data_IF_679933753723
#
_entry.id   IF_679933753723
#
_cell.length_a   1.000
_cell.length_b   1.000
_cell.length_c   1.000
_cell.angle_alpha   90.00
_cell.angle_beta   90.00
_cell.angle_gamma   90.00
#
_symmetry.space_group_name_H-M   'P 1'
#
loop_
_entity.id
_entity.type
_entity.pdbx_description
1 polymer ?
#
# COMPACT_ATOMS: atom_id res chain seq x y z
N UNK A 1 26.88 0.09 -1.59
CA UNK A 1 25.56 0.61 -1.39
C UNK A 1 24.92 -0.76 -0.73
N UNK A 2 24.10 -0.34 -0.04
CA UNK A 2 23.09 -1.70 0.17
C UNK A 2 22.20 -1.82 -0.88
N UNK A 3 22.03 -3.57 -1.05
CA UNK A 3 21.41 -4.17 -2.05
C UNK A 3 19.75 -3.39 -2.05
N UNK A 4 19.74 -3.61 -0.97
CA UNK A 4 18.15 -2.95 -0.71
C UNK A 4 17.92 -1.61 -1.14
N UNK A 5 18.72 -0.94 -1.20
CA UNK A 5 18.64 0.57 -1.30
C UNK A 5 18.25 0.70 -3.08
N UNK A 6 17.19 1.45 -3.37
CA UNK A 6 17.05 1.90 -4.74
C UNK A 6 17.51 3.00 -5.22
N UNK A 7 18.32 3.07 -6.20
CA UNK A 7 19.05 4.77 -6.44
C UNK A 7 18.13 5.26 -7.29
N UNK A 8 16.67 4.71 -7.47
CA UNK A 8 15.53 6.11 -7.81
C UNK A 8 14.46 5.85 -7.27
N UNK A 9 13.83 7.33 -7.16
CA UNK A 9 13.36 7.65 -6.01
C UNK A 9 12.21 8.80 -6.06
N UNK A 10 11.69 8.92 -5.81
CA UNK A 10 10.87 10.49 -5.82
C UNK A 10 9.77 10.88 -4.34
N UNK A 11 10.05 12.42 -4.21
CA UNK A 11 8.95 12.20 -3.02
C UNK A 11 7.82 12.85 -3.62
N UNK A 12 6.62 12.77 -3.28
CA UNK A 12 5.39 13.85 -3.71
C UNK A 12 4.58 13.97 -2.42
N UNK A 13 4.02 15.39 -2.41
CA UNK A 13 3.08 15.61 -1.22
C UNK A 13 1.52 14.89 -1.38
N UNK A 14 0.85 14.41 -0.45
CA UNK A 14 -0.48 13.91 -0.51
C UNK A 14 -1.48 14.30 0.79
N UNK A 15 -2.70 14.46 0.76
CA UNK A 15 -3.39 13.99 1.73
C UNK A 15 -2.99 13.54 2.99
N UNK A 16 -2.72 12.13 3.20
CA UNK A 16 -2.46 11.29 3.98
C UNK A 16 -0.38 11.88 4.74
N UNK A 17 -0.37 13.15 3.91
CA UNK A 17 1.39 13.44 3.96
C UNK A 17 2.14 12.79 3.38
N UNK A 18 3.43 13.36 2.88
CA UNK A 18 4.47 13.18 2.41
C UNK A 18 5.06 11.63 1.94
N UNK A 19 4.99 11.14 0.53
CA UNK A 19 5.56 10.22 0.55
C UNK A 19 6.48 9.98 -0.54
N UNK A 20 7.55 9.07 -0.42
CA UNK A 20 8.67 8.91 -1.05
C UNK A 20 8.59 6.90 -1.88
N UNK A 21 8.78 7.06 -3.28
CA UNK A 21 8.28 6.08 -3.89
C UNK A 21 10.27 5.66 -4.41
N UNK A 22 10.21 4.50 -4.55
CA UNK A 22 11.47 4.08 -4.67
C UNK A 22 10.72 2.75 -5.65
N UNK A 23 11.90 2.78 -6.91
CA UNK A 23 12.11 2.39 -8.39
C UNK A 23 13.42 1.36 -8.21
N UNK A 24 12.83 -0.24 -8.68
CA UNK A 24 14.33 -0.66 -9.00
C UNK A 24 14.33 -1.71 -10.48
N UNK A 25 14.52 -1.67 -11.19
CA UNK A 25 15.05 -2.65 -12.33
C UNK A 25 13.51 -2.68 -13.24
N UNK A 26 13.05 -1.34 -13.38
CA UNK A 26 11.56 -1.33 -14.12
C UNK A 26 9.90 -1.36 -13.46
N UNK A 27 10.84 -1.61 -12.08
CA UNK A 27 9.58 -1.62 -10.85
C UNK A 27 9.22 -1.35 -9.96
N UNK A 28 8.22 -0.48 -9.41
CA UNK A 28 7.84 -0.03 -7.70
C UNK A 28 8.61 -1.15 -6.69
N UNK A 29 9.05 -0.60 -5.93
CA UNK A 29 9.28 -1.61 -4.96
C UNK A 29 9.21 -1.40 -3.70
N UNK A 30 9.01 -0.17 -2.93
CA UNK A 30 8.45 0.45 -1.94
C UNK A 30 7.88 2.01 -1.87
N UNK A 31 6.60 2.11 -0.74
CA UNK A 31 6.63 3.26 -0.64
C UNK A 31 6.32 3.54 1.03
N UNK A 32 7.41 4.91 1.10
CA UNK A 32 7.16 5.19 2.76
C UNK A 32 6.77 6.51 2.69
N UNK A 33 6.74 6.33 3.93
CA UNK A 33 5.82 8.12 4.63
C UNK A 33 6.89 8.81 4.76
N UNK A 34 7.16 10.19 4.61
CA UNK A 34 8.39 10.93 4.40
C UNK A 34 8.87 11.40 3.29
N UNK A 35 9.59 12.43 3.48
CA UNK A 35 10.49 13.20 2.39
C UNK A 35 11.23 12.21 2.22
N UNK A 36 12.31 12.17 0.82
CA UNK A 36 13.18 11.78 0.94
C UNK A 36 14.14 13.63 0.30
N UNK A 37 15.65 14.18 1.58
CA UNK A 37 16.28 15.39 0.84
C UNK A 37 16.51 15.11 -0.56
N UNK A 38 16.65 14.29 -1.18
CA UNK A 38 16.82 14.64 -3.25
C UNK A 38 15.92 13.36 -3.74
N UNK A 39 15.89 13.50 -5.02
CA UNK A 39 15.04 12.68 -6.05
C UNK A 39 16.07 12.44 -7.12
N UNK A 40 15.86 11.22 -7.77
CA UNK A 40 16.13 10.78 -9.11
C UNK A 40 15.35 10.07 -9.79
N UNK A 41 14.45 10.84 -10.04
CA UNK A 41 13.33 10.65 -10.96
C UNK A 41 13.64 9.37 -11.90
N UNK A 42 12.83 8.78 -12.73
CA UNK A 42 12.36 7.95 -13.78
C UNK A 42 11.26 8.38 -14.60
N UNK A 43 10.97 7.86 -15.77
CA UNK A 43 9.64 8.16 -16.28
C UNK A 43 8.48 7.24 -15.36
N UNK A 44 8.86 6.06 -14.97
CA UNK A 44 8.06 5.05 -14.31
C UNK A 44 7.81 5.66 -12.81
N UNK A 45 9.08 6.42 -12.13
CA UNK A 45 8.24 7.43 -10.71
C UNK A 45 7.44 8.73 -11.01
N UNK A 46 7.54 9.12 -12.23
CA UNK A 46 6.82 9.74 -12.53
C UNK A 46 5.42 9.64 -12.88
N UNK A 47 5.49 8.68 -13.77
CA UNK A 47 3.66 8.49 -13.74
C UNK A 47 3.41 7.64 -12.62
N UNK A 48 4.20 7.03 -11.55
CA UNK A 48 3.69 6.90 -10.29
C UNK A 48 2.98 7.84 -9.89
N UNK A 49 3.86 8.67 -9.14
CA UNK A 49 3.30 10.04 -8.95
C UNK A 49 2.17 10.69 -9.43
N UNK A 50 2.03 10.81 -10.91
CA UNK A 50 0.86 10.88 -11.33
C UNK A 50 -0.40 10.19 -11.31
N UNK A 51 -0.56 8.64 -11.38
CA UNK A 51 -1.63 8.05 -10.92
C UNK A 51 -1.79 7.72 -9.25
N UNK A 52 -0.86 8.03 -8.33
CA UNK A 52 -1.25 8.62 -6.65
C UNK A 52 -1.76 9.94 -6.62
N UNK A 53 -1.44 10.56 -7.38
CA UNK A 53 -2.33 12.17 -7.72
C UNK A 53 -3.50 11.95 -7.98
N UNK A 54 -4.33 11.56 -9.14
CA UNK A 54 -5.17 11.38 -9.55
C UNK A 54 -6.18 10.08 -8.41
N UNK A 55 -5.87 9.22 -8.25
CA UNK A 55 -6.10 8.64 -6.95
C UNK A 55 -6.70 9.28 -5.87
N UNK A 56 -5.66 10.08 -4.66
CA UNK A 56 -6.41 11.30 -4.08
C UNK A 56 -7.52 11.79 -4.53
N UNK A 57 -7.24 12.62 -5.83
CA UNK A 57 -8.11 13.35 -5.99
C UNK A 57 -9.67 12.48 -6.79
N UNK A 58 -9.27 11.61 -6.71
CA UNK A 58 -10.78 10.40 -6.85
C UNK A 58 -10.98 10.27 -8.14
N UNK A 59 -9.82 10.35 -9.11
CA UNK A 59 -9.94 10.08 -10.63
C UNK A 59 -9.28 9.10 -11.23
N UNK A 60 -8.66 8.26 -10.42
CA UNK A 60 -8.20 6.79 -10.49
C UNK A 60 -9.04 6.08 -9.47
N UNK A 61 -9.11 5.03 -9.88
CA UNK A 61 -9.51 3.78 -8.65
C UNK A 61 -8.72 2.40 -8.64
N UNK A 62 -8.05 2.31 -9.95
CA UNK A 62 -7.12 1.73 -10.06
C UNK A 62 -5.69 1.82 -10.42
N UNK A 63 -4.58 1.25 -9.66
CA UNK A 63 -3.24 1.57 -10.82
C UNK A 63 -3.23 0.59 -11.72
N UNK A 64 -2.18 1.55 -12.37
CA UNK A 64 -1.83 0.68 -13.54
C UNK A 64 -0.09 0.50 -13.36
N UNK A 65 0.47 0.25 -12.63
CA UNK A 65 2.10 0.25 -12.57
C UNK A 65 2.81 -0.89 -12.27
N UNK A 66 4.35 -1.25 -13.14
CA UNK A 66 4.68 -2.73 -12.44
C UNK A 66 5.28 -2.83 -10.80
N UNK A 67 5.02 -3.65 -9.86
CA UNK A 67 5.05 -3.40 -8.43
C UNK A 67 5.93 -5.10 -8.49
N UNK A 68 6.92 -4.43 -7.41
CA UNK A 68 8.34 -5.94 -7.27
C UNK A 68 8.15 -5.19 -5.76
N UNK A 69 7.40 -5.65 -4.64
CA UNK A 69 7.37 -5.48 -3.26
C UNK A 69 8.75 -6.23 -2.84
N UNK A 70 9.38 -5.38 -2.37
CA UNK A 70 11.01 -5.76 -1.66
C UNK A 70 10.69 -7.14 -0.63
N UNK A 71 11.46 -7.78 -0.40
CA UNK A 71 11.65 -8.60 0.29
C UNK A 71 10.42 -9.68 0.76
N UNK A 72 9.89 -10.27 1.95
CA UNK A 72 8.49 -11.34 2.05
C UNK A 72 8.79 -12.24 1.78
N UNK A 73 8.26 -12.96 2.49
CA UNK A 73 8.25 -14.53 2.24
C UNK A 73 7.02 -14.81 1.11
N UNK A 74 7.46 -16.48 0.99
CA UNK A 74 5.89 -16.56 0.19
C UNK A 74 4.68 -16.53 0.55
N UNK A 75 4.47 -16.88 1.89
CA UNK A 75 3.34 -16.44 2.67
C UNK A 75 2.85 -15.08 2.38
N UNK A 76 3.66 -14.07 2.48
CA UNK A 76 3.53 -12.82 2.53
C UNK A 76 2.95 -12.43 1.34
N UNK A 77 4.12 -12.75 0.50
CA UNK A 77 4.09 -12.21 -0.97
C UNK A 77 2.10 -12.76 -1.38
N UNK A 78 2.10 -13.96 -1.25
CA UNK A 78 0.27 -14.45 -1.38
C UNK A 78 -0.42 -12.95 -1.09
N UNK A 79 -0.23 -12.53 0.52
CA UNK A 79 -1.04 -12.28 1.09
C UNK A 79 -1.46 -10.73 0.36
N UNK A 80 -0.05 -10.22 0.00
CA UNK A 80 0.06 -8.81 -0.55
C UNK A 80 -1.09 -8.97 -2.38
N UNK A 81 -0.55 -10.29 -2.64
CA UNK A 81 -1.55 -10.13 -4.17
C UNK A 81 -2.68 -10.50 -4.26
N UNK A 82 -3.01 -11.14 -2.89
CA UNK A 82 -4.75 -11.37 -2.75
C UNK A 82 -5.62 -9.81 -2.35
N UNK A 83 -4.62 -8.76 -1.36
CA UNK A 83 -5.03 -7.72 -0.84
C UNK A 83 -5.46 -6.71 -2.39
N UNK A 84 -4.79 -7.15 -3.30
CA UNK A 84 -4.97 -6.55 -5.24
C UNK A 84 -5.87 -6.35 -5.52
N UNK A 85 -6.33 -8.06 -4.95
CA UNK A 85 -7.86 -8.10 -5.48
C UNK A 85 -9.43 -7.51 -4.74
N UNK A 86 -8.95 -7.05 -3.67
CA UNK A 86 -10.24 -6.62 -2.97
C UNK A 86 -10.41 -5.03 -3.61
N UNK A 87 -11.65 -4.58 -4.15
CA UNK A 87 -12.09 -3.69 -5.13
C UNK A 87 -11.99 -2.12 -3.83
N UNK A 88 -11.93 -1.14 -4.83
CA UNK A 88 -11.84 0.41 -4.61
C UNK A 88 -13.33 0.25 -3.80
N UNK A 89 -13.08 0.50 -2.14
CA UNK A 89 -14.67 0.87 -1.61
C UNK A 89 -14.72 -0.18 -1.58
N UNK A 90 -14.33 -1.41 -1.06
CA UNK A 90 -14.54 -2.27 -0.80
C UNK A 90 -13.66 -2.76 0.87
N UNK A 91 -13.77 -3.75 1.62
CA UNK A 91 -12.85 -4.28 3.09
C UNK A 91 -12.95 -5.21 2.56
N UNK A 92 -12.27 -6.19 3.04
CA UNK A 92 -12.14 -7.73 3.93
C UNK A 92 -11.51 -7.27 5.24
N UNK A 93 -12.00 -8.78 5.72
CA UNK A 93 -11.25 -9.02 7.65
C UNK A 93 -9.92 -9.85 7.25
N UNK A 94 -9.15 -9.69 8.03
CA UNK A 94 -8.02 -10.51 8.09
C UNK A 94 -8.36 -11.95 8.53
N UNK A 95 -9.62 -12.51 8.57
CA UNK A 95 -10.30 -13.70 8.54
C UNK A 95 -10.78 -14.24 7.28
N UNK A 96 -11.38 -13.01 6.47
CA UNK A 96 -11.99 -13.22 4.91
C UNK A 96 -10.73 -13.71 4.39
N UNK A 97 -9.43 -12.78 4.11
CA UNK A 97 -8.42 -13.22 3.75
C UNK A 97 -7.86 -14.44 3.73
N UNK A 98 -7.75 -14.40 5.65
CA UNK A 98 -6.78 -16.19 5.63
C UNK A 98 -7.66 -17.27 5.11
N UNK A 99 -9.07 -17.12 4.99
CA UNK A 99 -10.12 -18.48 4.77
C UNK A 99 -10.13 -18.41 3.05
N UNK A 100 -9.93 -17.30 2.51
CA UNK A 100 -9.40 -17.62 1.10
C UNK A 100 -8.19 -17.58 0.58
N UNK A 101 -6.73 -17.65 1.21
CA UNK A 101 -5.57 -18.05 0.70
C UNK A 101 -5.01 -19.41 1.64
N UNK A 102 -5.85 -19.45 2.87
CA UNK A 102 -5.34 -20.38 3.32
C UNK A 102 -4.47 -19.69 4.70
N UNK A 103 -4.68 -19.91 5.86
CA UNK A 103 -3.80 -19.18 6.91
C UNK A 103 -4.45 -19.46 8.55
N UNK A 104 -4.46 -17.77 8.78
CA UNK A 104 -4.84 -17.86 10.34
C UNK A 104 -4.84 -16.39 9.91
N UNK A 105 -5.89 -16.15 10.21
CA UNK A 105 -6.49 -14.35 10.48
C UNK A 105 -5.04 -13.40 11.57
N UNK A 106 -4.29 -13.78 12.30
CA UNK A 106 -2.53 -13.96 12.70
C UNK A 106 -1.99 -13.41 11.87
N UNK A 107 -1.56 -14.43 11.48
CA UNK A 107 -0.89 -14.01 10.17
C UNK A 107 -0.58 -13.69 8.69
N UNK A 108 -1.91 -13.00 8.53
CA UNK A 108 -2.36 -12.25 7.42
C UNK A 108 -2.27 -11.18 7.96
N UNK A 109 -2.57 -10.64 9.45
CA UNK A 109 -2.11 -9.29 10.14
C UNK A 109 -1.20 -9.50 9.84
N UNK A 110 -0.12 -9.82 10.28
CA UNK A 110 1.80 -9.65 9.89
C UNK A 110 1.94 -9.74 9.12
N UNK A 111 1.61 -10.02 8.15
CA UNK A 111 1.87 -9.96 6.39
C UNK A 111 1.31 -8.54 6.13
N UNK A 112 0.04 -8.34 6.04
CA UNK A 112 -0.40 -7.03 6.01
C UNK A 112 0.60 -5.47 6.52
N UNK A 113 0.86 -5.87 7.64
CA UNK A 113 2.48 -5.07 8.14
C UNK A 113 3.47 -4.68 7.57
N UNK A 114 3.72 -5.94 6.92
CA UNK A 114 5.10 -6.44 6.23
C UNK A 114 4.80 -5.38 4.96
N UNK A 115 3.90 -5.21 4.24
CA UNK A 115 3.66 -4.74 3.28
C UNK A 115 4.61 -3.26 3.04
N UNK A 116 5.63 -3.71 1.79
CA UNK A 116 6.50 -2.47 1.46
C UNK A 116 5.42 -1.15 0.52
N UNK A 117 4.47 -1.57 0.01
CA UNK A 117 4.07 -0.42 -0.64
C UNK A 117 2.72 -0.38 -0.79
N UNK A 118 2.39 -0.12 0.70
CA UNK A 118 1.45 0.59 1.07
C UNK A 118 0.63 1.39 -0.01
N UNK A 119 -1.14 1.26 0.06
CA UNK A 119 -1.46 2.09 -0.73
C UNK A 119 -1.79 1.41 -2.03
N UNK A 120 -0.71 1.18 -2.57
CA UNK A 120 -0.46 1.04 -4.41
C UNK A 120 -0.96 -0.81 -3.66
N UNK A 121 -0.41 -1.29 -2.48
CA UNK A 121 -0.83 -3.01 -2.49
C UNK A 121 -1.42 -2.31 -1.68
N UNK A 122 -3.55 -2.56 -1.45
CA UNK A 122 -4.40 -2.21 -0.17
C UNK A 122 -4.60 -2.22 1.10
N UNK A 123 -3.33 -2.35 1.75
CA UNK A 123 -3.74 -3.31 3.14
C UNK A 123 -4.48 -2.50 3.99
N UNK A 124 -4.89 -0.86 3.64
CA UNK A 124 -6.02 -0.27 4.53
C UNK A 124 -6.71 -0.92 4.41
N UNK A 125 -7.32 -1.43 2.98
CA UNK A 125 -8.93 -2.45 3.10
C UNK A 125 -8.90 -3.68 3.77
N UNK A 126 -8.12 -3.98 4.51
CA UNK A 126 -8.28 -5.54 5.38
C UNK A 126 -7.90 -4.70 6.80
N UNK A 127 -9.45 -5.08 7.54
CA UNK A 127 -9.88 -4.83 8.81
C UNK A 127 -10.19 -5.91 9.98
N UNK A 128 -9.79 -5.55 10.96
CA UNK A 128 -10.35 -6.94 12.24
C UNK A 128 -11.62 -7.28 12.26
N UNK A 129 -12.34 -8.00 12.85
CA UNK A 129 -13.21 -8.74 12.70
C UNK A 129 -14.65 -7.35 12.90
N UNK A 130 -15.77 -7.79 12.25
CA UNK A 130 -16.45 -6.40 12.25
C UNK A 130 -15.98 -5.16 11.91
N UNK A 131 -14.92 -4.99 11.22
CA UNK A 131 -14.90 -3.67 10.47
C UNK A 131 -13.81 -3.13 11.38
N UNK A 132 -13.18 -3.45 12.33
CA UNK A 132 -12.45 -2.51 12.87
C UNK A 132 -11.07 -1.70 12.30
N UNK A 133 -10.72 -1.03 13.19
CA UNK A 133 -9.68 -0.33 12.64
C UNK A 133 -8.74 -0.62 13.02
N UNK A 134 -7.95 -1.79 12.56
CA UNK A 134 -6.33 -1.75 13.77
C UNK A 134 -5.57 -2.01 12.40
N UNK A 135 -4.42 -2.28 12.81
CA UNK A 135 -3.15 -3.01 12.44
C UNK A 135 -2.23 -2.12 11.52
N UNK A 136 -2.55 -0.61 11.36
CA UNK A 136 -2.38 -0.03 10.59
C UNK A 136 -1.00 0.85 11.14
N UNK A 137 0.41 0.70 11.04
CA UNK A 137 1.26 1.33 11.49
C UNK A 137 1.98 2.29 10.71
N UNK A 138 1.63 2.64 9.35
CA UNK A 138 2.07 3.72 8.24
C UNK A 138 1.58 4.93 8.47
N UNK A 139 2.12 6.28 8.11
CA UNK A 139 2.00 7.74 8.30
C UNK A 139 1.42 7.84 10.05
N UNK A 140 -0.28 8.33 9.94
CA UNK A 140 -0.85 8.64 11.47
C UNK A 140 -1.38 6.88 11.98
N UNK A 141 -1.22 6.06 11.40
CA UNK A 141 -1.80 4.78 11.71
C UNK A 141 -3.29 4.90 11.75
N UNK A 142 -4.07 4.50 12.31
CA UNK A 142 -5.47 4.48 12.21
C UNK A 142 -6.21 5.63 11.74
N UNK A 143 -5.58 6.42 11.77
CA UNK A 143 -6.03 7.54 11.16
C UNK A 143 -5.74 7.57 9.88
N UNK A 144 -4.48 7.39 9.18
CA UNK A 144 -4.45 7.60 7.78
C UNK A 144 -5.19 6.25 7.13
N UNK A 145 -5.28 5.29 7.97
CA UNK A 145 -6.37 3.89 7.09
C UNK A 145 -7.39 4.63 7.32
N UNK A 146 -8.20 5.22 8.22
CA UNK A 146 -9.24 5.59 7.95
C UNK A 146 -9.37 6.62 6.70
N UNK A 147 -9.12 7.97 6.98
CA UNK A 147 -8.65 8.71 5.54
C UNK A 147 -8.49 8.07 4.48
N UNK A 148 -7.78 6.46 4.05
CA UNK A 148 -7.82 6.62 2.74
C UNK A 148 -9.67 5.14 2.55
N UNK A 149 -9.91 5.04 3.67
CA UNK A 149 -11.10 4.32 3.32
C UNK A 149 -12.18 5.42 2.65
N UNK A 150 -12.19 6.45 3.76
CA UNK A 150 -13.27 7.96 3.47
C UNK A 150 -12.80 7.94 2.18
N UNK A 151 -11.94 8.41 1.51
CA UNK A 151 -11.61 8.93 0.02
C UNK A 151 -12.30 8.18 -1.02
N UNK A 152 -12.12 6.21 -1.17
CA UNK A 152 -13.12 6.09 -1.42
C UNK A 152 -14.35 5.29 -1.67
N UNK A 153 -14.84 6.24 -0.31
CA UNK A 153 -16.12 5.82 0.16
C UNK A 153 -16.79 4.56 0.71
N UNK A 154 -15.73 3.73 1.02
CA UNK A 154 -15.88 2.97 1.98
C UNK A 154 -17.16 2.96 3.43
N UNK A 155 -17.86 2.40 3.66
CA UNK A 155 -18.50 2.21 5.18
C UNK A 155 -17.83 2.16 6.33
N UNK A 156 -17.55 3.10 6.79
CA UNK A 156 -16.99 2.32 8.21
C UNK A 156 -17.88 2.57 9.54
N UNK A 157 -16.65 1.13 10.48
CA UNK A 157 -17.86 0.89 11.49
C UNK A 157 -17.08 1.87 12.81
#
# INVERSE_FOLDING_TARGET
ASPSMSDFYTSMNSPVGPLTLFEDQGSLTALEWGRAPAARATPLLTEATRQLTAYFDGGLREFDLPLAPIGGTDFQRRVWQAMRDIPYGRTETYGDLAARIGGVARAVGGACGANPLPILIPCHRVTGAGGRMTGYSAGEGVETKRALLQLAGATLI
#
